data_IF_523732236373
#
_entry.id   IF_523732236373
#
_cell.length_a   1.000
_cell.length_b   1.000
_cell.length_c   1.000
_cell.angle_alpha   90.00
_cell.angle_beta   90.00
_cell.angle_gamma   90.00
#
_symmetry.space_group_name_H-M   'P 1'
#
loop_
_entity.id
_entity.type
_entity.pdbx_description
1 polymer ?
#
# COMPACT_ATOMS: atom_id res chain seq x y z
N UNK A 1 -8.20 0.62 11.45
CA UNK A 1 -7.81 1.42 10.68
C UNK A 1 -8.80 1.05 9.13
N UNK A 2 -9.44 2.00 8.44
CA UNK A 2 -10.30 2.23 7.61
C UNK A 2 -9.60 2.40 6.20
N UNK A 3 -9.75 1.45 5.03
CA UNK A 3 -9.00 2.02 3.89
C UNK A 3 -9.94 3.27 3.36
N UNK A 4 -9.02 4.23 3.27
CA UNK A 4 -9.42 5.84 2.44
C UNK A 4 -10.76 5.22 1.52
N UNK A 5 -12.14 5.91 1.06
CA UNK A 5 -13.17 5.54 -0.41
C UNK A 5 -11.95 6.19 -1.39
N UNK A 6 -11.18 7.49 -1.13
CA UNK A 6 -10.48 7.88 -2.47
C UNK A 6 -9.42 6.67 -3.50
N UNK A 7 -8.91 5.76 -2.17
CA UNK A 7 -8.35 4.80 -3.20
C UNK A 7 -8.36 3.39 -3.87
N UNK A 8 -10.03 3.25 -3.30
CA UNK A 8 -11.01 2.44 -3.59
C UNK A 8 -11.00 3.25 -5.32
N UNK A 9 -11.99 4.19 -5.56
CA UNK A 9 -12.01 4.95 -6.40
C UNK A 9 -11.22 5.29 -7.46
N UNK A 10 -9.77 5.08 -7.20
CA UNK A 10 -8.74 4.67 -7.73
C UNK A 10 -8.31 3.73 -8.89
N UNK A 11 -8.90 2.48 -7.69
CA UNK A 11 -8.62 1.32 -7.58
C UNK A 11 -9.41 0.77 -9.39
N UNK A 12 -10.49 0.94 -8.74
CA UNK A 12 -11.36 1.22 -10.07
C UNK A 12 -11.28 1.48 -11.05
N UNK A 13 -10.45 3.09 -11.35
CA UNK A 13 -10.51 4.35 -12.54
C UNK A 13 -8.85 3.61 -13.04
N UNK A 14 -8.12 2.48 -12.44
CA UNK A 14 -6.78 2.23 -12.74
C UNK A 14 -7.24 0.41 -13.40
N UNK A 15 -8.28 0.20 -12.78
CA UNK A 15 -8.69 -1.09 -13.39
C UNK A 15 -7.89 -2.40 -12.70
N UNK A 16 -7.39 -2.14 -11.78
CA UNK A 16 -6.95 -2.91 -10.22
C UNK A 16 -7.77 -4.50 -10.15
N UNK A 17 -6.80 -5.67 -11.15
CA UNK A 17 -7.28 -6.60 -10.03
C UNK A 17 -7.36 -6.82 -8.89
N UNK A 18 -8.69 -7.79 -8.35
CA UNK A 18 -9.22 -8.10 -7.28
C UNK A 18 -7.96 -8.08 -6.20
N UNK A 19 -6.95 -9.07 -6.63
CA UNK A 19 -5.99 -9.56 -5.82
C UNK A 19 -4.42 -8.61 -5.78
N UNK A 20 -4.67 -7.57 -6.26
CA UNK A 20 -3.72 -6.24 -6.68
C UNK A 20 -4.12 -5.41 -5.63
N UNK A 21 -5.72 -5.46 -5.36
CA UNK A 21 -6.37 -4.43 -4.38
C UNK A 21 -6.08 -4.72 -2.90
N UNK A 22 -6.06 -6.30 -2.92
CA UNK A 22 -5.84 -6.88 -1.60
C UNK A 22 -4.60 -6.92 -1.28
N UNK A 23 -3.50 -7.01 -1.68
CA UNK A 23 -1.88 -6.69 -1.75
C UNK A 23 -1.61 -5.27 -1.03
N UNK A 24 -2.62 -4.08 -2.17
CA UNK A 24 -1.66 -2.75 -2.24
C UNK A 24 -2.55 -1.70 -1.39
N UNK A 25 -3.45 -2.30 -0.93
CA UNK A 25 -4.71 -1.37 -0.66
C UNK A 25 -5.35 -1.72 0.74
N UNK A 26 -5.69 -2.87 0.90
CA UNK A 26 -6.74 -3.61 1.88
C UNK A 26 -5.46 -4.31 2.75
N UNK A 27 -4.42 -5.19 2.79
CA UNK A 27 -3.49 -5.67 3.74
C UNK A 27 -2.65 -4.70 4.21
N UNK A 28 -2.01 -3.34 3.73
CA UNK A 28 -1.46 -2.44 4.17
C UNK A 28 -2.30 -1.62 4.70
N UNK A 29 -3.91 -1.39 4.96
CA UNK A 29 -4.75 -0.70 5.92
C UNK A 29 -4.77 -1.67 6.96
N UNK A 30 -4.67 -3.30 6.71
CA UNK A 30 -5.45 -3.94 7.94
C UNK A 30 -3.93 -4.05 8.99
N UNK A 31 -2.95 -3.68 8.31
CA UNK A 31 -1.69 -4.40 8.85
C UNK A 31 -0.13 -3.51 9.11
N UNK A 32 -0.50 -1.62 9.19
CA UNK A 32 0.05 -0.74 9.44
C UNK A 32 1.70 -1.32 9.34
N UNK A 33 1.51 -2.36 10.57
CA UNK A 33 3.08 -2.26 11.05
C UNK A 33 3.88 -2.69 10.50
N UNK A 34 3.25 -4.08 9.92
CA UNK A 34 4.06 -4.61 8.47
C UNK A 34 4.79 -3.84 7.31
N UNK A 35 3.61 -3.53 6.89
CA UNK A 35 4.22 -2.39 5.59
C UNK A 35 4.72 -1.81 6.17
N UNK A 36 4.82 -0.40 6.73
CA UNK A 36 5.82 0.76 7.28
C UNK A 36 7.26 0.13 7.01
N UNK A 37 7.63 -0.76 7.72
CA UNK A 37 9.18 -1.31 7.02
C UNK A 37 9.28 -1.37 5.35
N UNK A 38 8.46 -2.06 5.07
CA UNK A 38 8.99 -2.29 3.75
C UNK A 38 8.72 -1.55 2.96
N UNK A 39 7.99 -0.18 3.09
CA UNK A 39 8.04 1.04 2.41
C UNK A 39 8.93 1.74 2.74
N UNK A 40 9.26 1.94 3.87
CA UNK A 40 10.73 2.96 4.55
C UNK A 40 11.91 2.10 3.60
N UNK A 41 12.34 0.79 3.77
CA UNK A 41 12.99 -0.11 2.96
C UNK A 41 13.50 0.27 1.37
N UNK A 42 12.38 0.92 1.09
CA UNK A 42 12.14 1.27 -0.43
C UNK A 42 12.33 2.38 -1.07
N UNK A 43 12.03 3.42 0.03
CA UNK A 43 11.51 4.96 -0.71
C UNK A 43 13.67 5.69 0.35
N UNK A 44 14.08 4.98 1.36
CA UNK A 44 15.58 5.53 0.98
C UNK A 44 16.30 4.69 0.34
N UNK A 45 16.68 5.33 -0.68
CA UNK A 45 18.26 4.82 -1.39
C UNK A 45 19.34 4.79 -0.07
N UNK A 46 19.82 4.12 0.33
CA UNK A 46 21.35 3.70 1.04
C UNK A 46 21.82 4.46 1.23
N UNK A 47 21.80 5.40 2.32
CA UNK A 47 22.51 6.00 2.82
C UNK A 47 24.10 5.70 3.34
N UNK A 48 25.01 5.09 3.04
CA UNK A 48 26.02 4.89 3.16
C UNK A 48 26.37 5.44 3.08
N UNK A 49 26.52 6.01 5.15
CA UNK A 49 27.92 6.19 5.57
C UNK A 49 29.49 5.57 5.17
#
# INVERSE_FOLDING_TARGET
MKVDPKMIEMADIYHLSFMTRVKYIYLPAMFPNLYKKRLLDKTLPNKKD
#
